data_IF_108638786901
#
_entry.id   IF_108638786901
#
_cell.length_a   1.000
_cell.length_b   1.000
_cell.length_c   1.000
_cell.angle_alpha   90.00
_cell.angle_beta   90.00
_cell.angle_gamma   90.00
#
_symmetry.space_group_name_H-M   'P 1'
#
loop_
_entity.id
_entity.type
_entity.pdbx_description
1 polymer ?
#
# COMPACT_ATOMS: atom_id res chain seq x y z
N UNK A 1 10.74 4.37 -6.17
CA UNK A 1 10.14 5.15 -7.62
C UNK A 1 8.42 4.99 -7.26
N UNK A 2 8.04 4.35 -6.96
CA UNK A 2 6.34 3.74 -6.92
C UNK A 2 5.16 5.04 -6.01
N UNK A 3 6.03 5.26 -5.45
CA UNK A 3 5.21 6.18 -4.60
C UNK A 3 5.46 7.53 -4.86
N UNK A 4 6.32 8.06 -5.42
CA UNK A 4 6.33 9.39 -6.08
C UNK A 4 5.88 9.30 -7.02
N UNK A 5 6.14 8.22 -8.26
CA UNK A 5 5.35 7.96 -9.43
C UNK A 5 3.94 8.42 -9.32
N UNK A 6 2.80 7.60 -8.16
CA UNK A 6 1.79 7.91 -8.24
C UNK A 6 1.25 9.30 -7.68
N UNK A 7 2.30 9.67 -6.67
CA UNK A 7 2.10 10.86 -6.31
C UNK A 7 2.23 12.07 -7.38
N UNK A 8 2.78 12.04 -8.20
CA UNK A 8 3.12 13.15 -9.05
C UNK A 8 1.67 13.08 -10.42
N UNK A 9 1.72 11.23 -10.12
CA UNK A 9 0.28 11.45 -11.07
C UNK A 9 -0.65 11.89 -10.79
N UNK A 10 -1.07 11.58 -9.33
CA UNK A 10 -2.47 12.57 -9.22
C UNK A 10 -2.77 13.65 -8.84
N UNK A 11 -1.19 14.30 -8.55
CA UNK A 11 -1.09 16.01 -8.51
C UNK A 11 -0.95 16.62 -9.97
N UNK A 12 -0.51 15.85 -11.43
CA UNK A 12 -0.22 16.77 -12.41
C UNK A 12 -0.87 17.59 -12.47
N UNK A 13 -2.23 17.88 -12.28
CA UNK A 13 -2.95 19.41 -12.62
C UNK A 13 -3.27 20.30 -11.51
N UNK A 14 -2.47 20.32 -10.58
CA UNK A 14 -2.09 21.01 -9.35
C UNK A 14 -0.74 21.58 -9.30
N UNK A 15 -1.35 22.94 -8.52
CA UNK A 15 0.13 24.06 -8.90
C UNK A 15 1.05 23.60 -7.78
N UNK A 16 0.95 22.77 -6.74
CA UNK A 16 2.14 21.48 -6.39
C UNK A 16 1.54 20.15 -6.84
N UNK A 17 2.82 19.89 -7.99
CA UNK A 17 2.55 18.79 -8.30
C UNK A 17 3.38 17.28 -8.20
N UNK A 18 3.97 17.67 -6.93
CA UNK A 18 5.03 16.09 -6.25
C UNK A 18 5.99 16.32 -6.83
N UNK A 19 6.56 17.08 -7.70
CA UNK A 19 8.18 17.33 -8.61
C UNK A 19 9.21 17.40 -7.00
N UNK A 20 8.87 18.42 -6.10
CA UNK A 20 9.70 18.68 -5.12
C UNK A 20 10.33 17.43 -3.68
N UNK A 21 9.99 16.27 -4.06
CA UNK A 21 10.12 15.28 -3.26
C UNK A 21 10.68 14.47 -3.53
N UNK A 22 11.29 14.91 -5.22
CA UNK A 22 12.54 13.73 -5.93
C UNK A 22 14.30 14.70 -5.17
N UNK A 23 13.92 15.68 -4.91
CA UNK A 23 15.46 16.21 -4.59
C UNK A 23 15.92 15.59 -3.04
N UNK A 24 14.38 15.39 -2.50
CA UNK A 24 14.96 15.18 -0.95
C UNK A 24 14.34 14.15 -0.49
N UNK A 25 15.11 13.28 1.37
CA UNK A 25 14.50 12.32 1.41
C UNK A 25 12.61 12.35 1.81
N UNK A 26 12.03 11.57 1.63
CA UNK A 26 10.99 11.36 1.45
C UNK A 26 10.81 11.41 2.85
N UNK A 27 11.49 10.61 3.54
CA UNK A 27 11.10 10.55 5.21
C UNK A 27 12.37 11.53 5.77
N UNK A 28 12.49 12.60 4.89
CA UNK A 28 13.49 13.62 5.14
C UNK A 28 12.74 15.27 5.27
N UNK A 29 13.36 16.20 5.41
CA UNK A 29 13.57 18.21 5.63
C UNK A 29 12.52 17.95 4.83
N UNK A 30 11.74 17.91 3.96
CA UNK A 30 10.78 18.25 3.14
C UNK A 30 9.26 18.57 3.35
N UNK A 31 8.95 17.14 4.39
CA UNK A 31 7.82 17.07 4.98
C UNK A 31 8.30 17.79 6.37
N UNK A 32 8.33 19.29 6.66
CA UNK A 32 8.59 20.22 7.73
C UNK A 32 7.41 21.15 7.66
N UNK A 33 6.77 21.10 7.06
CA UNK A 33 5.58 21.70 7.48
C UNK A 33 3.97 21.03 7.83
N UNK A 34 3.42 21.32 8.40
CA UNK A 34 2.16 20.19 8.95
C UNK A 34 1.18 20.31 7.34
N UNK A 35 1.32 20.22 6.24
CA UNK A 35 0.29 20.52 5.30
C UNK A 35 -0.25 19.09 4.71
N UNK A 36 -1.38 19.70 4.19
CA UNK A 36 -1.92 18.24 3.49
C UNK A 36 -1.53 17.40 2.58
N UNK A 37 -0.32 18.20 1.53
CA UNK A 37 0.56 17.41 0.48
C UNK A 37 1.32 16.75 1.56
N UNK A 38 1.87 17.16 2.75
CA UNK A 38 2.70 16.19 3.34
C UNK A 38 2.00 15.45 4.25
N UNK A 39 0.58 15.53 4.22
CA UNK A 39 -0.07 13.97 4.84
C UNK A 39 -0.32 12.76 3.63
N UNK A 40 -0.31 13.22 2.59
CA UNK A 40 -0.87 12.41 1.76
C UNK A 40 0.44 11.61 0.67
N UNK A 41 1.89 11.98 0.92
CA UNK A 41 3.03 11.90 0.82
C UNK A 41 3.78 10.97 2.08
N UNK A 42 3.13 11.06 3.26
CA UNK A 42 3.43 9.86 4.25
C UNK A 42 2.54 8.77 3.98
N UNK A 43 1.48 8.93 3.88
CA UNK A 43 0.68 7.72 3.40
C UNK A 43 0.66 7.21 2.04
N UNK A 44 0.58 7.77 1.06
CA UNK A 44 1.36 7.35 -0.22
C UNK A 44 2.81 6.81 -0.25
N UNK A 45 3.59 6.72 0.60
CA UNK A 45 5.04 6.48 1.27
C UNK A 45 5.00 5.42 1.67
N UNK A 46 4.11 5.25 2.84
CA UNK A 46 4.15 4.09 3.38
C UNK A 46 3.30 2.89 2.58
N UNK A 47 2.54 3.25 1.99
CA UNK A 47 1.44 2.27 1.23
C UNK A 47 2.39 1.49 0.04
N UNK A 48 2.75 2.55 -0.68
CA UNK A 48 3.97 1.83 -1.62
C UNK A 48 5.42 1.00 -1.05
N UNK A 49 5.72 1.32 0.42
CA UNK A 49 6.45 0.37 0.90
C UNK A 49 6.07 -1.08 0.95
N UNK A 50 5.10 -0.74 2.49
CA UNK A 50 4.25 -2.20 2.17
C UNK A 50 3.53 -3.11 0.63
N UNK A 51 3.42 -2.24 -0.53
CA UNK A 51 3.26 -2.99 -1.35
C UNK A 51 4.47 -3.69 -2.12
N UNK A 52 6.11 -2.77 -2.36
CA UNK A 52 6.80 -3.66 -2.86
C UNK A 52 7.21 -4.83 -2.25
N UNK A 53 7.34 -4.38 -0.72
CA UNK A 53 7.77 -5.59 0.33
C UNK A 53 6.59 -6.87 -0.08
N UNK A 54 5.09 -6.53 -0.10
CA UNK A 54 4.75 -7.87 -0.01
C UNK A 54 5.10 -8.53 -1.77
N UNK A 55 5.47 -7.62 -2.75
CA UNK A 55 5.47 -8.38 -3.71
C UNK A 55 6.66 -8.68 -4.07
N UNK A 56 7.59 -8.33 -3.69
CA UNK A 56 9.05 -9.25 -3.68
C UNK A 56 8.57 -10.04 -2.76
N UNK A 57 8.15 -10.50 -1.79
CA UNK A 57 7.82 -11.70 -0.87
C UNK A 57 6.93 -12.56 -1.95
N UNK A 58 5.52 -12.58 -2.78
CA UNK A 58 4.75 -13.32 -3.08
C UNK A 58 5.81 -13.58 -4.48
N UNK A 59 6.91 -12.64 -5.06
CA UNK A 59 7.44 -13.23 -6.38
C UNK A 59 8.63 -13.94 -5.93
N UNK A 60 9.10 -14.50 -4.95
CA UNK A 60 10.44 -15.29 -4.16
C UNK A 60 11.51 -14.52 -4.42
N UNK A 61 11.47 -13.37 -4.46
CA UNK A 61 12.82 -12.38 -4.76
C UNK A 61 13.55 -12.23 -3.20
N UNK A 62 12.36 -12.53 -1.93
CA UNK A 62 13.16 -12.60 -0.73
C UNK A 62 12.37 -13.56 -0.15
N UNK A 63 13.58 -14.43 0.51
CA UNK A 63 13.99 -15.79 1.24
C UNK A 63 13.44 -15.45 2.60
N UNK A 64 13.01 -14.92 3.25
CA UNK A 64 12.73 -14.16 4.74
C UNK A 64 10.96 -14.50 4.46
N UNK A 65 10.40 -14.70 3.22
CA UNK A 65 8.82 -14.17 3.19
C UNK A 65 8.23 -14.74 2.10
N UNK A 66 6.94 -14.86 2.13
CA UNK A 66 6.43 -15.79 0.83
C UNK A 66 4.92 -15.12 0.53
N UNK A 67 4.02 -15.87 0.22
CA UNK A 67 3.09 -15.97 -0.43
C UNK A 67 2.10 -16.27 1.29
N UNK A 68 0.82 -15.44 1.44
CA UNK A 68 0.11 -15.65 2.33
C UNK A 68 -0.72 -17.74 2.23
N UNK A 69 -0.05 -18.13 3.19
CA UNK A 69 -1.10 -19.74 3.35
C UNK A 69 -1.90 -20.07 4.87
N UNK A 70 -2.52 -18.69 4.96
CA UNK A 70 -3.70 -18.88 5.61
C UNK A 70 -4.62 -18.80 5.14
N UNK A 71 -5.23 -18.56 3.97
CA UNK A 71 -6.23 -18.96 3.04
C UNK A 71 -6.33 -20.38 1.78
N UNK A 72 -6.75 -20.90 2.35
CA UNK A 72 -6.73 -22.23 1.33
C UNK A 72 -7.77 -22.80 1.70
N UNK A 73 -8.35 -24.09 0.89
CA UNK A 73 -9.48 -24.91 0.66
C UNK A 73 -10.62 -24.42 0.09
N UNK A 74 -11.58 -24.60 -0.02
CA UNK A 74 -13.05 -24.18 -0.56
C UNK A 74 -13.27 -23.03 -0.13
N UNK A 75 -13.60 -21.67 -1.00
CA UNK A 75 -14.05 -20.47 -0.28
C UNK A 75 -15.63 -20.82 -0.42
N UNK A 76 -16.54 -19.86 0.98
CA UNK A 76 -17.89 -20.05 0.69
C UNK A 76 -18.61 -19.72 -0.24
N UNK A 77 -17.90 -19.16 -1.53
CA UNK A 77 -18.25 -19.12 -3.08
C UNK A 77 -18.18 -19.72 -3.61
N UNK A 78 -17.58 -21.10 -3.26
CA UNK A 78 -17.68 -22.23 -4.12
C UNK A 78 -16.28 -22.59 -4.68
N UNK A 79 -15.62 -21.80 -4.73
CA UNK A 79 -14.13 -21.43 -5.91
C UNK A 79 -13.18 -22.13 -4.56
N UNK A 80 -11.94 -22.53 -5.17
CA UNK A 80 -11.27 -23.30 -4.49
C UNK A 80 -9.73 -21.90 -4.45
N UNK A 81 -9.08 -22.34 -3.22
CA UNK A 81 -8.13 -21.50 -2.72
C UNK A 81 -6.87 -22.26 -3.68
N UNK A 82 -5.91 -21.20 -4.12
CA UNK A 82 -4.75 -21.73 -5.06
C UNK A 82 -3.62 -20.84 -5.48
N UNK A 83 -2.30 -20.99 -5.92
CA UNK A 83 -1.32 -20.07 -5.98
C UNK A 83 -0.98 -19.22 -5.12
N UNK A 84 -0.33 -18.11 -5.41
CA UNK A 84 0.30 -17.07 -4.05
C UNK A 84 -0.73 -16.15 -4.01
N UNK A 85 -1.07 -16.36 -2.82
CA UNK A 85 -2.15 -14.88 -1.75
C UNK A 85 -0.95 -14.47 -1.79
N UNK A 86 -0.95 -12.75 -2.29
CA UNK A 86 -0.34 -11.75 -1.31
C UNK A 86 -0.52 -11.77 -0.04
N UNK A 87 0.71 -12.12 0.73
CA UNK A 87 0.75 -11.60 2.21
C UNK A 87 1.04 -9.86 2.53
N UNK A 88 -0.27 -9.08 2.14
CA UNK A 88 0.42 -7.83 2.84
C UNK A 88 0.55 -7.50 4.02
N UNK A 89 -0.28 -8.26 4.94
CA UNK A 89 0.09 -7.90 6.59
C UNK A 89 1.45 -8.04 6.61
N UNK A 90 2.21 -9.06 6.23
CA UNK A 90 3.51 -8.89 6.47
C UNK A 90 4.08 -7.89 5.89
N UNK A 91 3.75 -7.09 4.33
CA UNK A 91 4.40 -5.93 4.06
C UNK A 91 3.98 -4.34 4.88
N UNK A 92 2.62 -4.49 5.02
CA UNK A 92 2.45 -3.57 6.03
C UNK A 92 3.01 -3.64 7.31
N UNK A 93 3.29 -4.70 8.62
CA UNK A 93 4.33 -4.82 9.40
C UNK A 93 5.36 -4.32 8.98
N UNK A 94 6.12 -5.00 8.16
CA UNK A 94 7.18 -4.45 7.55
C UNK A 94 7.03 -2.72 7.27
N UNK A 95 6.64 -2.41 6.86
CA UNK A 95 6.64 -0.73 6.55
C UNK A 95 6.01 -0.19 7.81
N UNK A 96 5.30 -0.39 9.23
CA UNK A 96 5.50 -0.28 10.06
C UNK A 96 6.52 0.43 11.03
N UNK A 97 7.79 -1.21 10.63
CA UNK A 97 8.26 -1.50 11.32
C UNK A 97 9.72 -0.12 11.10
N UNK A 98 9.50 -0.15 9.35
CA UNK A 98 10.58 0.44 8.86
C UNK A 98 10.63 2.24 8.57
N UNK A 99 9.29 2.93 8.33
CA UNK A 99 8.99 3.93 8.30
C UNK A 99 8.07 4.57 9.36
N UNK A 100 8.09 4.11 10.29
CA UNK A 100 7.56 4.76 11.42
C UNK A 100 8.72 5.09 12.51
N UNK A 101 9.97 4.36 12.54
CA UNK A 101 10.99 4.48 13.49
C UNK A 101 11.48 6.21 13.94
N UNK A 102 11.47 6.64 12.85
CA UNK A 102 12.08 8.51 12.83
C UNK A 102 11.13 8.96 13.38
N UNK A 103 10.04 8.93 12.93
CA UNK A 103 8.82 9.47 13.84
C UNK A 103 8.43 9.26 15.43
N UNK A 104 8.79 8.19 15.51
CA UNK A 104 8.61 7.27 17.06
C UNK A 104 9.74 8.09 17.64
N UNK A 105 10.77 7.97 17.37
CA UNK A 105 11.89 9.06 18.35
C UNK A 105 12.01 9.95 18.44
N UNK A 106 10.78 11.16 18.00
CA UNK A 106 10.58 12.43 17.97
C UNK A 106 10.24 12.49 19.64
N UNK A 107 9.62 11.10 19.54
CA UNK A 107 8.24 11.31 21.04
C UNK A 107 6.98 11.66 20.73
N UNK A 108 6.11 11.39 21.99
CA UNK A 108 4.76 12.21 21.78
C UNK A 108 4.78 13.82 21.95
N UNK A 109 5.41 14.24 22.39
CA UNK A 109 5.43 15.57 22.84
C UNK A 109 5.42 16.42 21.90
N UNK A 110 5.14 15.98 20.27
CA UNK A 110 4.97 17.06 19.57
C UNK A 110 3.31 16.35 18.67
N UNK A 111 2.59 16.92 18.04
CA UNK A 111 1.26 16.69 17.39
C UNK A 111 1.80 16.36 15.82
N UNK A 112 3.04 16.93 15.43
CA UNK A 112 3.08 16.54 14.54
C UNK A 112 3.75 14.90 13.91
N UNK A 113 4.73 14.12 15.01
CA UNK A 113 5.09 12.80 14.78
C UNK A 113 3.92 11.68 15.12
N UNK A 114 3.00 12.85 15.69
CA UNK A 114 1.73 12.07 15.89
C UNK A 114 0.91 11.84 14.51
N UNK A 115 0.50 12.88 14.38
CA UNK A 115 -0.34 13.37 12.44
C UNK A 115 0.69 12.24 11.57
N UNK A 116 1.75 12.10 11.55
CA UNK A 116 3.08 11.67 10.39
C UNK A 116 2.77 10.06 10.30
N UNK A 117 2.50 9.62 12.22
CA UNK A 117 2.40 8.17 12.16
C UNK A 117 0.62 7.60 11.82
N UNK A 118 -0.34 8.61 11.90
CA UNK A 118 -1.96 8.44 11.29
C UNK A 118 -1.57 8.40 10.32
N UNK A 119 -0.98 9.16 9.36
CA UNK A 119 -1.19 9.22 7.45
C UNK A 119 0.16 8.12 7.22
N UNK A 120 0.75 7.82 7.70
CA UNK A 120 1.52 6.09 7.82
C UNK A 120 0.34 5.59 7.65
N UNK A 121 -0.32 5.17 8.66
CA UNK A 121 -1.34 4.08 9.00
C UNK A 121 -2.39 4.36 8.06
N UNK A 122 -3.00 5.67 7.69
CA UNK A 122 -3.95 5.41 6.37
C UNK A 122 -3.66 5.24 5.28
N UNK A 123 -2.32 5.34 4.87
CA UNK A 123 -1.70 5.07 3.96
C UNK A 123 -1.72 2.97 3.83
N UNK A 124 -0.83 2.23 4.78
CA UNK A 124 -1.19 1.22 5.15
C UNK A 124 -2.62 0.19 4.86
N UNK A 125 -3.52 1.39 5.75
CA UNK A 125 -4.86 0.56 5.73
C UNK A 125 -5.84 0.93 3.99
N UNK A 126 -5.33 1.65 3.43
CA UNK A 126 -5.72 1.99 2.33
C UNK A 126 -5.11 0.91 0.92
N UNK A 127 -3.97 0.06 0.90
CA UNK A 127 -4.05 -1.01 0.65
C UNK A 127 -4.47 -2.22 0.90
N UNK A 128 -4.66 -2.34 2.42
CA UNK A 128 -5.14 -3.65 3.28
C UNK A 128 -6.70 -4.09 2.67
N UNK A 129 -7.66 -2.43 3.04
CA UNK A 129 -8.39 -2.65 3.20
C UNK A 129 -9.14 -2.74 1.56
N UNK A 130 -8.26 -2.92 0.40
CA UNK A 130 -8.17 -2.81 -1.07
C UNK A 130 -8.17 -4.21 -1.52
N UNK A 131 -7.83 -5.04 -1.02
CA UNK A 131 -7.07 -6.53 -1.27
C UNK A 131 -8.43 -6.88 -2.15
N UNK A 132 -7.95 -7.77 -3.22
CA UNK A 132 -8.72 -7.85 -4.01
C UNK A 132 -8.93 -9.68 -4.54
N UNK A 133 -10.39 -10.54 -4.61
CA UNK A 133 -9.73 -12.09 -5.42
C UNK A 133 -9.73 -12.03 -6.98
N UNK A 134 -8.66 -12.51 -7.37
CA UNK A 134 -8.54 -12.82 -8.37
C UNK A 134 -8.31 -14.28 -8.73
N UNK A 135 -8.74 -14.54 -9.83
CA UNK A 135 -9.36 -15.88 -10.31
C UNK A 135 -8.81 -16.10 -11.50
N UNK A 136 -8.52 -18.04 -11.79
CA UNK A 136 -8.48 -18.14 -13.09
C UNK A 136 -9.19 -19.33 -13.26
N UNK A 137 -9.99 -19.45 -14.35
CA UNK A 137 -10.72 -20.29 -14.89
C UNK A 137 -10.50 -21.52 -15.79
N UNK A 138 -10.51 -22.69 -15.42
CA UNK A 138 -10.51 -23.80 -15.70
C UNK A 138 -11.24 -24.99 -16.45
N UNK A 139 -12.02 -24.57 -16.87
CA UNK A 139 -13.48 -25.30 -17.96
C UNK A 139 -13.45 -25.14 -19.19
N UNK A 140 -13.89 -26.11 -19.72
CA UNK A 140 -13.67 -26.33 -21.40
C UNK A 140 -14.53 -25.20 -21.90
N UNK A 141 -13.25 -24.60 -22.89
CA UNK A 141 -13.55 -23.37 -23.84
C UNK A 141 -13.60 -22.18 -22.68
N UNK A 142 -12.76 -22.13 -21.53
CA UNK A 142 -12.61 -21.02 -21.22
C UNK A 142 -13.61 -21.02 -20.35
N UNK A 143 -14.75 -21.66 -19.70
CA UNK A 143 -15.60 -21.88 -18.93
C UNK A 143 -15.23 -21.74 -17.60
N UNK A 144 -16.16 -21.00 -16.14
CA UNK A 144 -15.82 -20.90 -15.08
C UNK A 144 -16.50 -21.29 -14.28
N UNK A 145 -17.03 -23.10 -14.22
CA UNK A 145 -17.47 -24.04 -13.42
C UNK A 145 -16.50 -24.32 -12.53
N UNK A 146 -15.34 -24.59 -13.43
CA UNK A 146 -13.97 -24.67 -11.87
C UNK A 146 -13.25 -23.61 -12.22
N UNK A 147 -13.12 -22.74 -11.02
CA UNK A 147 -12.27 -21.70 -10.90
C UNK A 147 -11.22 -21.89 -9.37
N UNK A 148 -9.57 -21.38 -9.54
CA UNK A 148 -9.27 -21.17 -8.90
C UNK A 148 -9.01 -19.82 -8.48
N UNK A 149 -8.54 -19.26 -7.30
CA UNK A 149 -8.15 -18.04 -6.88
C UNK A 149 -7.62 -17.41 -5.92
N UNK A 150 -6.78 -16.52 -5.70
CA UNK A 150 -5.59 -16.00 -4.69
C UNK A 150 -6.68 -14.50 -4.40
N UNK A 151 -5.58 -14.05 -3.15
CA UNK A 151 -5.76 -12.73 -3.02
C UNK A 151 -4.75 -12.03 -3.38
N UNK A 152 -4.55 -11.28 -4.24
CA UNK A 152 -4.15 -9.92 -4.73
C UNK A 152 -4.29 -8.77 -4.49
N UNK A 153 -2.82 -7.97 -4.12
CA UNK A 153 -2.59 -6.38 -4.31
C UNK A 153 -3.93 -5.48 -5.17
N UNK A 154 -4.53 -4.73 -4.71
CA UNK A 154 -4.98 -3.53 -5.68
C UNK A 154 -3.61 -3.24 -6.46
N UNK A 155 -4.20 -2.81 -7.95
CA UNK A 155 -3.33 -1.65 -8.54
C UNK A 155 -2.78 -0.38 -7.72
N UNK A 156 -1.97 -0.17 -7.92
CA UNK A 156 -1.27 0.81 -6.96
C UNK A 156 -2.21 2.27 -7.34
N UNK A 157 -2.88 2.53 -8.18
CA UNK A 157 -3.42 3.58 -8.83
C UNK A 157 -4.61 3.71 -7.68
N UNK A 158 -5.26 2.26 -7.92
CA UNK A 158 -6.16 2.17 -6.81
C UNK A 158 -6.02 2.61 -5.53
N UNK A 159 -5.08 2.56 -4.92
CA UNK A 159 -4.58 2.74 -3.70
C UNK A 159 -4.50 4.64 -3.71
N UNK A 160 -3.88 4.88 -4.68
CA UNK A 160 -3.23 6.54 -4.65
C UNK A 160 -4.59 7.77 -4.82
N UNK A 161 -6.21 6.62 -5.69
CA UNK A 161 -7.16 7.69 -5.60
C UNK A 161 -7.77 7.22 -4.38
N UNK A 162 -7.71 6.33 -3.69
CA UNK A 162 -8.49 6.27 -2.45
C UNK A 162 -7.36 7.06 -1.51
N UNK A 163 -6.27 7.23 -1.42
CA UNK A 163 -5.34 8.64 -1.00
C UNK A 163 -6.10 10.05 -1.04
N UNK A 164 -5.97 10.08 -2.59
CA UNK A 164 -6.75 11.56 -3.25
C UNK A 164 -8.00 12.09 -2.49
N UNK A 165 -8.47 11.09 -2.74
CA UNK A 165 -10.11 11.11 -2.47
C UNK A 165 -10.42 12.02 -0.60
N UNK A 166 -9.24 10.58 0.18
CA UNK A 166 -9.52 11.39 1.25
C UNK A 166 -8.42 12.53 1.94
N UNK A 167 -7.06 12.85 0.83
CA UNK A 167 -6.45 14.30 0.78
C UNK A 167 -7.63 15.12 0.75
N UNK A 168 -8.59 15.14 -0.76
CA UNK A 168 -9.33 15.99 -0.79
C UNK A 168 -10.93 16.59 0.49
N UNK A 169 -10.98 15.04 0.81
CA UNK A 169 -12.07 15.33 1.98
C UNK A 169 -11.37 15.79 3.54
N UNK A 170 -9.43 15.74 3.62
CA UNK A 170 -8.86 15.90 5.12
C UNK A 170 -9.19 17.71 5.26
N UNK A 171 -10.11 17.71 6.36
CA UNK A 171 -9.90 18.96 7.49
C UNK A 171 -8.99 19.03 8.13
#
# INVERSE_FOLDING_TARGET
QLAIEECQYQFRNRRWNCSTVDTLPVFGKVVTQGTREAAFVYAISSAGVALVVTRACSSGELEKCGCDRTVHGVSPDGFQWSGCSDNIAYGVAFSQSFVDVRERSKGASSSRPLMNLHNNEAGRKAILNNMRVECKCHGVSGSCEVKTCWKAMPPFRKVGNVLKEKFDGAT
#
